data_IF_316914951640
#
_entry.id   IF_316914951640
#
_cell.length_a   1.000
_cell.length_b   1.000
_cell.length_c   1.000
_cell.angle_alpha   90.00
_cell.angle_beta   90.00
_cell.angle_gamma   90.00
#
_symmetry.space_group_name_H-M   'P 1'
#
loop_
_entity.id
_entity.type
_entity.pdbx_description
1 polymer ?
#
# COMPACT_ATOMS: atom_id res chain seq x y z
N UNK A 1 19.20 -7.03 53.30
CA UNK A 1 18.50 -6.18 52.49
C UNK A 1 19.32 -5.64 51.49
N UNK A 2 20.48 -5.71 51.47
CA UNK A 2 21.83 -5.71 50.41
C UNK A 2 21.72 -6.55 49.27
N UNK A 3 21.94 -7.72 49.69
CA UNK A 3 22.11 -8.91 48.71
C UNK A 3 20.69 -8.97 47.66
N UNK A 4 19.49 -8.86 48.05
CA UNK A 4 18.35 -8.92 47.35
C UNK A 4 18.62 -7.28 45.82
N UNK A 5 19.82 -6.24 46.37
CA UNK A 5 19.53 -4.99 45.77
C UNK A 5 20.63 -5.16 44.75
N UNK A 6 21.75 -6.06 44.60
CA UNK A 6 22.35 -6.76 44.26
C UNK A 6 22.08 -7.30 43.32
N UNK A 7 21.63 -8.50 43.89
CA UNK A 7 20.51 -9.39 42.55
C UNK A 7 19.73 -8.91 41.29
N UNK A 8 19.14 -7.75 41.78
CA UNK A 8 17.90 -7.13 41.00
C UNK A 8 18.89 -6.05 40.26
N UNK A 9 20.00 -5.50 40.15
CA UNK A 9 20.83 -5.06 39.29
C UNK A 9 21.35 -6.01 38.41
N UNK A 10 21.82 -7.52 39.00
CA UNK A 10 22.37 -8.24 37.82
C UNK A 10 21.24 -8.51 37.10
N UNK A 11 19.83 -8.44 37.30
CA UNK A 11 18.95 -9.31 36.70
C UNK A 11 18.37 -8.21 35.47
N UNK A 12 18.43 -6.77 36.09
CA UNK A 12 18.40 -5.62 35.12
C UNK A 12 19.49 -5.48 33.82
N UNK A 13 20.62 -5.47 34.19
CA UNK A 13 21.52 -5.61 33.63
C UNK A 13 21.38 -6.67 32.09
N UNK A 14 21.23 -7.84 32.68
CA UNK A 14 20.90 -8.89 31.87
C UNK A 14 19.80 -9.01 30.91
N UNK A 15 18.91 -8.69 31.33
CA UNK A 15 17.87 -8.11 30.72
C UNK A 15 17.97 -7.00 29.70
N UNK A 16 18.64 -6.12 29.97
CA UNK A 16 18.82 -4.71 28.87
C UNK A 16 20.11 -5.35 28.18
N UNK A 17 20.62 -6.48 28.47
CA UNK A 17 21.99 -6.70 27.58
C UNK A 17 20.89 -7.77 26.46
N UNK A 18 20.30 -8.69 26.64
CA UNK A 18 19.78 -9.53 25.98
C UNK A 18 18.52 -8.81 25.19
N UNK A 19 17.78 -7.70 25.45
CA UNK A 19 17.26 -7.29 24.98
C UNK A 19 17.91 -6.16 23.89
N UNK A 20 19.25 -5.86 23.96
CA UNK A 20 20.17 -4.51 23.28
C UNK A 20 19.91 -5.83 21.98
N UNK A 21 20.87 -7.30 22.73
CA UNK A 21 21.24 -8.25 21.19
C UNK A 21 19.95 -8.47 20.86
N UNK A 22 18.97 -8.50 21.37
CA UNK A 22 17.75 -9.27 20.31
C UNK A 22 17.57 -8.06 18.98
N UNK A 23 17.55 -7.13 19.73
CA UNK A 23 17.14 -5.54 18.84
C UNK A 23 18.09 -5.51 17.93
N UNK A 24 19.50 -5.40 18.49
CA UNK A 24 20.67 -5.70 17.34
C UNK A 24 20.42 -6.12 16.22
N UNK A 25 20.62 -7.38 16.52
CA UNK A 25 20.56 -8.76 15.85
C UNK A 25 19.23 -8.64 14.71
N UNK A 26 18.02 -8.15 15.32
CA UNK A 26 17.09 -8.03 14.51
C UNK A 26 17.16 -6.74 13.37
N UNK A 27 17.47 -5.92 14.05
CA UNK A 27 17.87 -4.86 12.50
C UNK A 27 18.62 -4.84 12.25
N UNK A 28 20.33 -5.57 12.50
CA UNK A 28 20.97 -6.17 11.46
C UNK A 28 20.54 -7.32 10.40
N UNK A 29 19.77 -7.88 10.81
CA UNK A 29 19.24 -8.99 9.76
C UNK A 29 18.24 -8.32 8.97
N UNK A 30 17.63 -7.60 9.38
CA UNK A 30 16.89 -6.88 8.22
C UNK A 30 17.33 -5.62 7.33
N UNK A 31 18.43 -5.07 8.03
CA UNK A 31 19.51 -4.57 6.81
C UNK A 31 20.10 -5.36 5.90
N UNK A 32 20.76 -6.46 6.34
CA UNK A 32 21.17 -7.32 5.66
C UNK A 32 20.11 -7.93 4.48
N UNK A 33 18.96 -8.34 5.23
CA UNK A 33 18.14 -8.74 3.97
C UNK A 33 17.64 -7.36 2.75
N UNK A 34 17.60 -6.27 3.53
CA UNK A 34 17.67 -5.15 2.53
C UNK A 34 18.61 -4.79 1.41
N UNK A 35 19.57 -4.93 1.73
CA UNK A 35 21.04 -4.94 1.09
C UNK A 35 21.08 -6.31 -0.27
N UNK A 36 20.49 -7.20 0.30
CA UNK A 36 20.58 -8.29 -1.05
C UNK A 36 19.33 -8.17 -2.07
N UNK A 37 18.36 -6.97 -1.82
CA UNK A 37 17.27 -6.93 -2.88
C UNK A 37 18.30 -6.08 -4.28
N UNK A 38 17.92 -7.13 -5.48
CA UNK A 38 18.60 -5.97 -6.33
C UNK A 38 17.60 -4.65 -6.41
N UNK A 39 18.41 -3.22 -6.72
CA UNK A 39 17.64 -2.52 -7.51
C UNK A 39 17.15 -2.58 -8.58
N UNK A 40 15.80 -1.81 -8.04
CA UNK A 40 14.59 -1.86 -9.40
C UNK A 40 15.73 -1.66 -10.60
N UNK A 41 15.60 -2.50 -11.68
CA UNK A 41 16.18 -1.99 -13.26
C UNK A 41 15.65 -0.28 -14.08
N UNK A 42 16.38 0.26 -14.42
CA UNK A 42 15.96 2.03 -14.37
C UNK A 42 16.29 2.21 -15.60
N UNK A 43 16.19 1.21 -16.94
CA UNK A 43 15.95 1.83 -18.02
C UNK A 43 15.24 2.51 -18.74
N UNK A 44 15.00 3.87 -18.96
CA UNK A 44 13.98 4.42 -18.87
C UNK A 44 13.03 4.18 -20.77
N UNK A 45 11.89 3.61 -20.68
CA UNK A 45 11.96 3.97 -22.13
C UNK A 45 11.18 4.97 -22.64
N UNK A 46 10.91 5.32 -24.02
CA UNK A 46 10.99 6.76 -24.80
C UNK A 46 9.17 6.66 -24.30
N UNK A 47 8.82 7.04 -23.35
CA UNK A 47 7.33 6.95 -23.18
C UNK A 47 7.02 8.58 -22.22
N UNK A 48 6.12 9.52 -23.04
CA UNK A 48 5.73 10.72 -22.05
C UNK A 48 4.54 10.01 -21.83
N UNK A 49 4.17 10.23 -20.21
CA UNK A 49 3.54 9.29 -19.16
C UNK A 49 2.62 10.45 -18.32
N UNK A 50 1.68 11.16 -18.13
CA UNK A 50 0.22 11.32 -17.35
C UNK A 50 -0.38 11.03 -16.17
N UNK A 51 0.35 10.87 -15.19
CA UNK A 51 -0.17 9.92 -13.68
C UNK A 51 -1.18 10.73 -13.16
N UNK A 52 -2.19 10.30 -12.85
CA UNK A 52 -3.64 11.07 -11.80
C UNK A 52 -3.27 9.93 -10.98
N UNK A 53 -3.12 10.92 -9.78
CA UNK A 53 -2.97 9.71 -8.48
C UNK A 53 -4.34 9.54 -7.83
N UNK A 54 -4.37 8.73 -7.32
CA UNK A 54 -5.80 8.54 -5.99
C UNK A 54 -5.83 9.67 -5.07
N UNK A 55 -4.83 10.20 -4.30
CA UNK A 55 -4.44 11.03 -2.90
C UNK A 55 -4.47 9.87 -1.71
N UNK A 56 -3.16 8.93 -2.04
CA UNK A 56 -2.70 8.37 -0.77
C UNK A 56 -1.46 7.98 -0.96
N UNK A 57 -0.64 8.79 0.03
CA UNK A 57 0.93 9.21 -0.25
C UNK A 57 1.69 8.07 -0.58
N UNK A 58 0.95 7.01 0.44
CA UNK A 58 1.98 5.84 0.28
C UNK A 58 2.06 5.13 -0.92
N UNK A 59 1.32 5.34 -1.65
CA UNK A 59 0.97 4.74 -3.41
C UNK A 59 1.39 5.20 -4.17
N UNK A 60 1.15 6.76 -3.79
CA UNK A 60 1.18 7.79 -5.20
C UNK A 60 2.55 8.00 -4.85
N UNK A 61 3.34 8.58 -3.76
CA UNK A 61 4.75 8.56 -4.12
C UNK A 61 5.95 7.35 -4.65
N UNK A 62 5.16 6.24 -4.27
CA UNK A 62 6.13 5.29 -4.71
C UNK A 62 6.30 4.62 -6.14
N UNK A 63 4.92 5.66 -6.62
CA UNK A 63 4.27 5.08 -8.46
C UNK A 63 5.48 6.20 -8.56
N UNK A 64 5.03 7.49 -8.66
CA UNK A 64 5.64 8.05 -8.85
C UNK A 64 6.94 8.08 -8.88
N UNK A 65 7.72 7.44 -7.79
CA UNK A 65 9.36 7.27 -7.33
C UNK A 65 10.06 5.95 -9.10
N UNK A 66 9.26 5.14 -8.86
CA UNK A 66 9.45 4.01 -10.21
C UNK A 66 8.94 4.54 -11.49
N UNK A 67 7.96 5.41 -11.65
CA UNK A 67 7.57 5.87 -12.85
C UNK A 67 9.07 6.67 -13.64
N UNK A 68 9.07 7.80 -12.79
CA UNK A 68 10.37 8.68 -12.71
C UNK A 68 11.86 7.86 -13.17
N UNK A 69 12.32 6.73 -12.60
CA UNK A 69 13.08 6.01 -12.78
C UNK A 69 12.63 5.27 -14.33
N UNK A 70 11.74 5.14 -14.71
CA UNK A 70 11.24 4.03 -16.05
C UNK A 70 10.96 5.27 -17.10
N UNK A 71 10.31 5.77 -16.84
CA UNK A 71 9.93 6.82 -18.50
C UNK A 71 10.78 8.33 -19.32
N UNK A 72 10.95 8.40 -20.04
CA UNK A 72 11.58 9.70 -20.68
C UNK A 72 11.24 10.99 -20.00
N UNK A 73 9.80 11.15 -19.92
CA UNK A 73 9.18 12.42 -19.53
C UNK A 73 7.91 11.94 -18.79
N UNK A 74 7.48 12.35 -17.40
CA UNK A 74 7.11 11.80 -16.44
C UNK A 74 5.99 13.52 -15.94
N UNK A 75 4.67 13.32 -16.14
CA UNK A 75 3.99 14.75 -15.74
C UNK A 75 3.38 13.95 -14.14
N UNK A 76 2.96 14.64 -13.40
CA UNK A 76 1.30 14.01 -12.26
C UNK A 76 0.39 15.32 -12.32
N UNK A 77 -0.48 14.86 -12.41
CA UNK A 77 -1.50 15.63 -12.84
C UNK A 77 -2.45 15.59 -11.15
N UNK A 78 -3.64 16.26 -11.88
CA UNK A 78 -4.88 16.11 -11.10
C UNK A 78 -5.60 15.53 -11.59
N UNK A 79 -7.10 14.90 -10.63
CA UNK A 79 -8.34 14.17 -11.14
C UNK A 79 -9.25 15.28 -11.51
N UNK A 80 -9.42 16.53 -11.01
CA UNK A 80 -10.06 17.84 -11.22
C UNK A 80 -9.98 18.51 -12.81
N UNK A 81 -8.43 18.47 -13.49
CA UNK A 81 -8.17 18.82 -14.95
C UNK A 81 -7.46 17.86 -15.62
N UNK A 82 -7.81 16.19 -15.63
CA UNK A 82 -7.02 15.67 -16.52
C UNK A 82 -7.39 15.77 -17.88
N UNK A 83 -9.09 16.13 -18.06
CA UNK A 83 -9.12 16.32 -19.58
C UNK A 83 -8.23 17.72 -20.27
N UNK A 84 -7.94 18.52 -20.00
CA UNK A 84 -7.67 20.04 -20.20
C UNK A 84 -5.93 19.82 -19.45
N UNK A 85 -5.29 19.26 -18.63
CA UNK A 85 -3.60 18.86 -18.70
C UNK A 85 -3.65 17.62 -19.64
N UNK A 86 -3.94 16.95 -19.96
CA UNK A 86 -3.70 15.94 -20.77
C UNK A 86 -3.57 16.49 -22.80
N UNK A 87 -4.48 17.29 -22.55
CA UNK A 87 -5.22 18.34 -24.06
C UNK A 87 -3.42 18.99 -24.24
N UNK A 88 -2.90 20.05 -22.96
CA UNK A 88 -1.96 20.84 -23.20
C UNK A 88 -0.58 19.92 -23.20
N UNK A 89 -0.54 18.30 -22.22
CA UNK A 89 0.82 17.54 -22.28
C UNK A 89 0.80 16.77 -23.59
N UNK A 90 0.08 16.98 -23.98
CA UNK A 90 -0.07 15.98 -25.32
C UNK A 90 0.74 14.22 -25.22
N UNK A 91 0.27 13.85 -23.92
CA UNK A 91 1.05 12.31 -23.63
C UNK A 91 0.66 10.78 -24.15
N UNK A 92 1.50 10.63 -24.14
CA UNK A 92 1.34 8.93 -25.77
C UNK A 92 0.42 8.28 -24.61
N UNK A 93 0.71 8.33 -23.12
CA UNK A 93 -0.74 7.53 -22.31
C UNK A 93 -0.84 8.48 -20.82
N UNK A 94 -1.87 8.00 -20.52
CA UNK A 94 -2.59 8.86 -19.50
C UNK A 94 -2.62 7.07 -18.13
N UNK A 95 -2.12 7.49 -17.26
CA UNK A 95 -2.31 6.43 -15.98
C UNK A 95 -3.05 6.48 -14.98
N UNK A 96 -4.11 6.33 -14.70
CA UNK A 96 -4.89 6.67 -13.41
C UNK A 96 -5.36 5.63 -12.51
N UNK A 97 -4.44 6.23 -10.75
CA UNK A 97 -4.68 5.28 -10.16
C UNK A 97 -6.18 5.25 -9.35
N UNK A 98 -6.84 3.89 -9.25
CA UNK A 98 -8.24 3.82 -8.92
C UNK A 98 -8.85 4.45 -9.73
N UNK A 99 -9.20 5.60 -9.91
CA UNK A 99 -10.26 6.31 -10.61
C UNK A 99 -11.80 6.33 -9.92
N UNK A 100 -12.03 6.44 -8.48
CA UNK A 100 -13.16 5.98 -7.79
C UNK A 100 -13.17 6.96 -6.68
N UNK A 101 -13.32 6.58 -5.22
CA UNK A 101 -13.43 7.46 -4.70
C UNK A 101 -13.56 9.26 -4.37
N UNK A 102 -12.03 8.99 -4.84
CA UNK A 102 -11.70 10.73 -4.75
C UNK A 102 -11.64 11.33 -5.88
N UNK A 103 -11.90 10.85 -6.99
CA UNK A 103 -11.95 11.41 -8.12
C UNK A 103 -13.44 12.12 -8.26
N UNK A 104 -13.08 13.30 -9.01
CA UNK A 104 -14.68 14.10 -9.84
C UNK A 104 -15.67 13.18 -10.44
N UNK A 105 -16.77 13.63 -9.86
CA UNK A 105 -18.10 12.78 -10.60
C UNK A 105 -17.64 12.75 -11.87
N UNK A 106 -17.65 13.71 -12.83
CA UNK A 106 -17.51 14.18 -14.31
C UNK A 106 -16.21 13.06 -14.90
N UNK A 107 -15.69 12.24 -13.59
CA UNK A 107 -14.52 11.43 -14.28
C UNK A 107 -14.63 10.95 -15.16
N UNK A 108 -15.25 9.73 -15.66
CA UNK A 108 -15.66 9.05 -17.04
C UNK A 108 -15.70 9.49 -18.33
N UNK A 109 -15.88 10.64 -17.85
CA UNK A 109 -16.67 12.15 -19.14
C UNK A 109 -15.27 12.75 -19.72
N UNK A 110 -14.39 13.03 -18.29
CA UNK A 110 -13.00 13.04 -18.33
C UNK A 110 -11.80 12.03 -19.14
N UNK A 111 -11.90 11.02 -18.92
CA UNK A 111 -11.47 9.96 -20.17
C UNK A 111 -11.95 9.92 -21.26
N UNK A 112 -12.88 10.20 -21.40
CA UNK A 112 -13.87 9.93 -22.87
C UNK A 112 -13.33 11.23 -23.57
N UNK A 113 -13.17 12.62 -22.81
CA UNK A 113 -12.54 13.64 -23.77
C UNK A 113 -10.87 13.65 -24.32
N UNK A 114 -10.34 12.68 -22.90
CA UNK A 114 -8.71 11.96 -23.23
C UNK A 114 -9.10 11.01 -24.76
N UNK A 115 -9.69 10.05 -24.30
CA UNK A 115 -9.18 9.34 -25.87
C UNK A 115 -10.09 9.60 -27.09
N UNK A 116 -10.85 10.74 -26.97
CA UNK A 116 -11.21 11.58 -28.32
C UNK A 116 -10.10 11.89 -29.02
N UNK A 117 -9.03 12.63 -28.14
CA UNK A 117 -7.58 13.28 -28.81
C UNK A 117 -6.82 12.72 -29.11
N UNK A 118 -7.35 10.69 -28.84
CA UNK A 118 -6.65 9.87 -29.80
C UNK A 118 -5.45 9.37 -28.45
N UNK A 119 -5.06 10.10 -27.00
CA UNK A 119 -4.54 9.49 -26.01
C UNK A 119 -4.92 8.20 -25.53
N UNK A 120 -3.90 7.29 -25.31
CA UNK A 120 -3.91 6.23 -24.71
C UNK A 120 -4.53 6.25 -23.12
N UNK A 121 -4.82 5.53 -22.79
CA UNK A 121 -5.61 5.73 -21.02
C UNK A 121 -5.99 4.08 -20.19
N UNK A 122 -5.25 4.12 -19.14
CA UNK A 122 -5.02 3.21 -18.93
C UNK A 122 -5.25 3.53 -17.21
N UNK A 123 -5.84 2.48 -16.62
CA UNK A 123 -6.34 2.45 -15.28
C UNK A 123 -6.23 1.08 -14.39
N UNK A 124 -5.57 1.49 -12.77
CA UNK A 124 -4.87 0.45 -12.29
C UNK A 124 -5.71 0.50 -10.87
N UNK A 125 -6.80 -0.02 -10.24
CA UNK A 125 -7.72 -0.93 -9.67
C UNK A 125 -7.53 -1.89 -8.31
N UNK A 126 -7.20 -1.13 -7.24
CA UNK A 126 -6.33 -1.25 -6.17
C UNK A 126 -7.23 -1.85 -4.96
N UNK A 127 -8.93 -1.07 -5.16
CA UNK A 127 -9.77 -1.46 -3.99
C UNK A 127 -10.48 -2.84 -4.81
N UNK A 128 -10.61 -3.63 -5.39
CA UNK A 128 -11.36 -4.87 -5.55
C UNK A 128 -10.63 -5.99 -5.02
N UNK A 129 -11.48 -6.78 -4.18
CA UNK A 129 -12.90 -6.78 -4.45
C UNK A 129 -14.03 -6.16 -4.42
N UNK A 130 -13.16 -5.27 -3.00
CA UNK A 130 -14.54 -4.37 -2.95
C UNK A 130 -15.44 -3.70 -3.39
N UNK A 131 -14.79 -2.93 -4.30
CA UNK A 131 -15.61 -2.32 -5.42
C UNK A 131 -15.56 -2.32 -6.81
N UNK A 132 -15.88 -4.01 -6.93
CA UNK A 132 -15.81 -4.32 -8.01
C UNK A 132 -17.08 -3.81 -8.69
N UNK A 133 -18.29 -3.79 -8.33
CA UNK A 133 -19.57 -3.05 -8.83
C UNK A 133 -19.10 -1.95 -9.66
N UNK A 134 -18.10 -0.82 -9.15
CA UNK A 134 -17.93 0.33 -9.72
C UNK A 134 -17.15 0.23 -10.33
N UNK A 135 -15.76 -0.81 -10.55
CA UNK A 135 -14.78 -0.53 -11.08
C UNK A 135 -14.83 -1.56 -12.55
N UNK A 136 -15.92 -2.49 -12.14
CA UNK A 136 -16.78 -2.64 -13.98
C UNK A 136 -17.18 -2.18 -14.70
N UNK A 137 -18.12 -0.99 -13.92
CA UNK A 137 -18.24 0.40 -14.98
C UNK A 137 -17.28 0.95 -15.37
N UNK A 138 -16.91 1.40 -14.74
CA UNK A 138 -15.14 2.40 -14.71
C UNK A 138 -14.08 2.05 -16.02
N UNK A 139 -14.33 0.40 -15.78
CA UNK A 139 -13.49 -0.37 -16.75
C UNK A 139 -13.39 0.11 -18.18
N UNK A 140 -14.90 -0.21 -18.57
CA UNK A 140 -15.13 -0.04 -19.80
C UNK A 140 -14.74 1.19 -20.73
N UNK A 141 -14.60 2.51 -19.54
CA UNK A 141 -13.58 3.88 -20.24
C UNK A 141 -12.28 3.74 -20.84
N UNK A 142 -11.64 2.84 -20.29
CA UNK A 142 -10.10 2.55 -20.83
C UNK A 142 -10.10 1.88 -21.65
N UNK A 143 -8.55 2.19 -22.05
CA UNK A 143 -7.71 1.16 -23.45
C UNK A 143 -7.34 -0.05 -22.98
N UNK A 144 -6.47 0.27 -21.45
CA UNK A 144 -5.95 -0.86 -20.62
C UNK A 144 -6.74 -0.42 -19.08
N UNK A 145 -6.53 -1.95 -18.44
CA UNK A 145 -7.40 -2.27 -17.10
C UNK A 145 -6.04 -2.86 -16.28
N UNK A 146 -5.55 -2.60 -15.41
CA UNK A 146 -4.31 -3.17 -14.26
C UNK A 146 -5.39 -3.28 -13.28
N UNK A 147 -4.94 -5.22 -12.71
CA UNK A 147 -5.78 -5.03 -11.66
C UNK A 147 -4.53 -5.81 -10.59
N UNK A 148 -4.85 -5.16 -9.33
CA UNK A 148 -4.06 -6.10 -8.16
C UNK A 148 -4.73 -7.82 -7.79
N UNK A 149 -6.13 -8.05 -8.47
CA UNK A 149 -6.90 -8.88 -8.12
C UNK A 149 -7.18 -9.87 -8.97
N UNK A 150 -6.69 -11.01 -8.69
CA UNK A 150 -6.78 -12.04 -9.97
C UNK A 150 -8.10 -12.24 -10.39
N UNK A 151 -8.86 -12.31 -9.17
CA UNK A 151 -10.34 -13.15 -9.24
C UNK A 151 -10.98 -12.24 -10.05
N UNK A 152 -10.79 -10.69 -10.23
CA UNK A 152 -11.83 -9.90 -11.25
C UNK A 152 -11.08 -9.96 -12.72
N UNK A 153 -10.05 -10.39 -12.85
CA UNK A 153 -9.89 -10.42 -14.61
C UNK A 153 -10.68 -10.75 -15.28
N UNK A 154 -11.07 -12.35 -15.38
CA UNK A 154 -12.36 -12.97 -16.21
C UNK A 154 -13.78 -12.08 -16.29
N UNK A 155 -14.18 -11.11 -14.64
CA UNK A 155 -15.13 -10.29 -14.57
C UNK A 155 -15.07 -9.60 -16.00
N UNK A 156 -13.55 -8.85 -15.98
CA UNK A 156 -13.74 -7.89 -16.72
C UNK A 156 -13.29 -8.40 -18.34
N UNK A 157 -12.87 -8.92 -18.71
CA UNK A 157 -13.17 -9.73 -20.06
C UNK A 157 -14.48 -10.02 -20.23
N UNK A 158 -14.98 -10.58 -19.55
CA UNK A 158 -16.91 -11.22 -19.64
C UNK A 158 -17.43 -9.74 -19.86
N UNK A 159 -17.16 -8.52 -19.44
CA UNK A 159 -17.88 -7.39 -19.80
C UNK A 159 -17.28 -6.93 -20.98
N UNK A 160 -16.10 -7.06 -21.72
CA UNK A 160 -15.63 -6.56 -23.08
C UNK A 160 -14.61 -5.81 -22.42
N UNK A 161 -13.81 -6.19 -21.77
CA UNK A 161 -12.34 -4.99 -21.74
C UNK A 161 -11.56 -5.86 -22.35
N UNK A 162 -11.22 -5.63 -23.56
CA UNK A 162 -9.84 -6.43 -24.27
C UNK A 162 -8.82 -6.39 -23.85
N UNK A 163 -8.16 -5.64 -22.99
CA UNK A 163 -6.55 -5.64 -22.11
C UNK A 163 -6.74 -5.11 -20.53
N UNK A 164 -6.64 -6.02 -20.43
CA UNK A 164 -6.50 -6.40 -18.82
C UNK A 164 -5.62 -7.34 -18.35
N UNK A 165 -5.01 -6.56 -17.79
CA UNK A 165 -3.52 -7.45 -17.02
C UNK A 165 -3.43 -7.36 -15.48
N UNK A 166 -3.15 -8.91 -15.17
CA UNK A 166 -2.91 -8.74 -13.84
C UNK A 166 -1.90 -7.80 -13.21
N UNK A 167 -1.93 -6.94 -12.35
CA UNK A 167 -0.47 -6.43 -11.90
C UNK A 167 -0.96 -5.98 -10.37
N UNK A 168 0.32 -7.02 -9.04
CA UNK A 168 0.55 -6.19 -8.13
C UNK A 168 1.12 -5.43 -7.78
N UNK A 169 -0.03 -4.55 -6.49
CA UNK A 169 0.98 -3.57 -5.95
C UNK A 169 2.27 -4.40 -5.30
N UNK A 170 3.08 -3.28 -5.33
CA UNK A 170 4.25 -3.21 -4.39
C UNK A 170 4.47 -2.52 -3.41
N UNK A 171 5.25 -2.77 -2.59
CA UNK A 171 5.69 -1.96 -1.30
C UNK A 171 6.77 -0.31 -2.51
N UNK A 172 6.26 0.87 -1.48
CA UNK A 172 7.45 2.05 -1.76
C UNK A 172 8.22 1.66 -0.82
N UNK A 173 9.56 1.18 -1.27
CA UNK A 173 10.53 0.79 -0.04
C UNK A 173 11.41 1.97 0.40
N UNK A 174 11.41 3.36 0.04
CA UNK A 174 11.90 4.24 0.25
C UNK A 174 11.50 4.84 1.52
N UNK A 175 9.58 4.71 1.31
CA UNK A 175 8.68 4.57 2.73
C UNK A 175 8.94 3.57 3.68
N UNK A 176 8.52 2.64 3.24
CA UNK A 176 8.77 1.27 3.89
C UNK A 176 9.48 0.35 3.61
N UNK A 177 10.58 0.40 5.11
CA UNK A 177 11.98 0.32 4.87
C UNK A 177 12.43 0.14 6.32
N UNK A 178 13.04 -1.33 6.71
CA UNK A 178 14.03 -1.24 7.76
C UNK A 178 14.28 -0.26 8.48
N UNK A 179 13.94 0.50 10.21
CA UNK A 179 14.45 1.72 10.52
C UNK A 179 14.66 1.21 12.12
N UNK A 180 15.59 2.40 12.63
CA UNK A 180 15.67 2.49 13.90
C UNK A 180 14.50 3.13 14.51
N UNK A 181 14.25 2.22 15.00
CA UNK A 181 12.71 3.26 16.25
C UNK A 181 13.11 3.37 17.23
N UNK A 182 12.26 4.20 18.17
CA UNK A 182 12.14 4.08 19.79
C UNK A 182 11.66 2.51 20.10
N UNK A 183 12.21 2.40 21.53
CA UNK A 183 11.59 1.37 22.17
C UNK A 183 10.12 1.39 22.38
N UNK A 184 9.33 2.87 22.32
CA UNK A 184 7.90 2.81 22.44
C UNK A 184 7.37 2.17 21.08
N UNK A 185 7.64 2.31 20.05
CA UNK A 185 6.90 1.20 19.20
C UNK A 185 7.18 -0.23 19.04
N UNK A 186 7.89 -0.77 19.86
CA UNK A 186 8.33 -1.97 20.06
C UNK A 186 7.15 -2.97 20.68
N UNK A 187 6.54 -3.82 19.73
CA UNK A 187 5.73 -4.92 20.37
C UNK A 187 5.76 -6.13 20.29
N UNK A 188 5.13 -7.04 21.26
CA UNK A 188 4.86 -8.40 20.77
C UNK A 188 4.07 -8.59 19.33
N UNK A 189 3.39 -8.19 19.21
CA UNK A 189 2.31 -8.88 18.48
C UNK A 189 1.59 -6.97 17.92
N UNK A 190 1.88 -6.91 16.35
CA UNK A 190 1.15 -5.81 15.82
C UNK A 190 0.52 -5.90 14.55
N UNK A 191 -0.23 -5.32 14.68
CA UNK A 191 -1.90 -5.39 13.32
C UNK A 191 -1.92 -4.25 12.87
N UNK A 192 -1.83 -4.13 11.23
CA UNK A 192 -1.99 -2.78 10.85
C UNK A 192 -2.96 -3.35 9.48
N UNK A 193 -3.77 -2.39 9.82
CA UNK A 193 -5.02 -2.34 9.09
C UNK A 193 -6.32 -1.80 9.49
N UNK A 194 -7.47 -2.43 8.60
CA UNK A 194 -9.05 -2.19 9.25
C UNK A 194 -9.49 -3.44 10.18
N UNK A 195 -10.01 -2.73 11.19
CA UNK A 195 -10.99 -4.26 11.96
C UNK A 195 -12.19 -4.93 11.08
N UNK A 196 -12.21 -5.38 9.90
CA UNK A 196 -12.96 -6.10 9.14
C UNK A 196 -13.57 -7.20 9.75
N UNK A 197 -14.45 -7.90 9.61
CA UNK A 197 -15.54 -8.91 10.61
C UNK A 197 -14.72 -10.43 10.20
N UNK A 198 -13.66 -10.30 9.47
CA UNK A 198 -13.38 -11.73 8.73
C UNK A 198 -12.41 -11.99 9.67
N UNK A 199 -11.16 -10.13 9.85
CA UNK A 199 -10.29 -10.14 10.85
C UNK A 199 -10.51 -10.08 11.75
N UNK A 200 -11.11 -9.43 12.76
CA UNK A 200 -12.15 -9.43 14.07
C UNK A 200 -12.53 -10.76 14.59
N UNK A 201 -13.18 -11.16 14.05
CA UNK A 201 -13.47 -13.24 14.15
C UNK A 201 -12.23 -13.71 14.41
N UNK A 202 -10.74 -13.66 13.41
CA UNK A 202 -9.63 -14.37 13.68
C UNK A 202 -8.78 -14.18 14.64
N UNK A 203 -9.33 -12.64 14.79
CA UNK A 203 -8.79 -12.03 16.43
C UNK A 203 -9.24 -12.46 17.42
N UNK A 204 -10.72 -12.61 17.65
CA UNK A 204 -11.37 -12.99 18.72
C UNK A 204 -11.24 -14.32 18.97
N UNK A 205 -11.01 -15.24 17.90
CA UNK A 205 -10.64 -16.60 18.51
C UNK A 205 -9.38 -16.65 19.17
N UNK A 206 -8.32 -16.14 19.04
CA UNK A 206 -6.89 -16.21 19.63
C UNK A 206 -6.25 -15.09 20.73
N UNK A 207 -8.09 -14.47 20.84
CA UNK A 207 -7.64 -13.39 21.76
C UNK A 207 -7.20 -13.78 23.51
N UNK A 208 -7.76 -15.01 23.70
CA UNK A 208 -7.49 -15.27 25.29
C UNK A 208 -5.94 -15.57 25.24
N UNK A 209 -5.36 -16.08 24.03
CA UNK A 209 -4.08 -16.88 23.49
C UNK A 209 -3.22 -15.35 23.89
N UNK A 210 -3.60 -13.99 23.45
CA UNK A 210 -2.83 -13.20 23.06
C UNK A 210 -2.46 -12.49 24.43
N UNK A 211 -3.76 -12.52 25.23
CA UNK A 211 -4.12 -12.04 26.52
C UNK A 211 -2.91 -13.14 27.84
N UNK A 212 -3.01 -14.02 27.62
CA UNK A 212 -2.33 -15.16 28.40
C UNK A 212 -0.44 -14.96 28.89
N UNK A 213 -0.13 -14.23 28.18
CA UNK A 213 0.85 -14.00 28.27
C UNK A 213 1.53 -12.33 28.45
N UNK A 214 0.60 -11.45 28.69
CA UNK A 214 1.05 -10.18 29.13
C UNK A 214 1.72 -9.22 27.73
N UNK A 215 1.47 -10.29 26.96
CA UNK A 215 2.26 -9.18 25.42
C UNK A 215 1.71 -7.97 25.30
N UNK A 216 2.45 -7.31 25.12
CA UNK A 216 2.08 -5.70 24.39
C UNK A 216 1.43 -5.83 22.63
N UNK A 217 0.54 -5.86 22.80
CA UNK A 217 -0.27 -5.89 21.46
C UNK A 217 -0.44 -4.49 21.34
N UNK A 218 -0.20 -4.50 20.04
CA UNK A 218 -0.61 -2.85 18.92
C UNK A 218 -1.84 -3.27 17.67
N UNK A 219 -2.73 -2.75 17.79
CA UNK A 219 -3.88 -2.50 17.05
C UNK A 219 -3.46 -0.93 16.27
N UNK A 220 -3.47 -1.17 15.02
CA UNK A 220 -3.32 -0.09 13.62
C UNK A 220 -4.50 0.52 13.38
N UNK A 221 -4.75 1.50 12.87
CA UNK A 221 -6.19 1.74 11.92
C UNK A 221 -7.56 1.78 12.57
N UNK A 222 -8.59 1.77 12.10
CA UNK A 222 -9.91 1.76 12.60
C UNK A 222 -10.63 0.08 12.93
N UNK A 223 -11.84 0.47 13.44
CA UNK A 223 -12.57 -0.80 13.30
C UNK A 223 -12.19 -1.49 14.19
N UNK A 224 -11.04 -1.16 15.33
CA UNK A 224 -10.73 -2.42 16.22
C UNK A 224 -11.32 -2.83 17.76
N UNK A 225 -12.52 -1.46 17.94
CA UNK A 225 -13.34 -1.57 18.89
C UNK A 225 -14.70 -2.58 18.90
N UNK A 226 -14.57 -3.00 17.74
CA UNK A 226 -15.33 -4.04 17.43
C UNK A 226 -15.11 -5.90 18.21
N UNK A 227 -14.06 -5.68 18.20
CA UNK A 227 -13.38 -6.49 18.81
C UNK A 227 -13.83 -7.09 20.58
N UNK A 228 -14.62 -8.55 20.68
CA UNK A 228 -15.32 -8.65 22.29
C UNK A 228 -14.14 -8.19 23.05
N UNK A 229 -12.80 -8.39 23.08
CA UNK A 229 -11.80 -7.95 24.34
C UNK A 229 -11.14 -6.87 23.68
N UNK A 230 -11.49 -5.50 23.36
CA UNK A 230 -11.04 -4.68 22.88
C UNK A 230 -10.33 -3.75 23.88
N UNK A 231 -11.37 -3.37 24.97
CA UNK A 231 -10.31 -2.91 25.77
C UNK A 231 -9.43 -3.57 26.96
N UNK A 232 -8.84 -4.94 26.67
CA UNK A 232 -8.08 -5.53 27.33
C UNK A 232 -7.04 -6.18 26.49
N UNK A 233 -6.75 -6.07 25.12
CA UNK A 233 -5.93 -6.24 24.44
C UNK A 233 -5.01 -5.19 24.19
#
# INVERSE_FOLDING_TARGET
>A
MVARKNNSRKQVRQSGYETGFHTGWRDGACEAVSGLLPPPEQTPVPLRLLYIPQGFEAIDAGLIEALQARVTELHVGSAEQLAEQAAAISPDIVLVMNGLHTFPANHLEQISAVRQQGIRTAVWFVDDPYMTEKTAIAALHYDVVLTHELGTLELYRSIGCTNVHYLPLAVHTGLYRPQRTDSAFASDVCFIGQGFWNRIGILDDISEQLLAKRRKIFLSGGLWERLSAYKRL
#
